data_IF_681758854638
#
_entry.id   IF_681758854638
#
_cell.length_a   1.000
_cell.length_b   1.000
_cell.length_c   1.000
_cell.angle_alpha   90.00
_cell.angle_beta   90.00
_cell.angle_gamma   90.00
#
_symmetry.space_group_name_H-M   'P 1'
#
loop_
_entity.id
_entity.type
_entity.pdbx_description
1 polymer ?
#
# COMPACT_ATOMS: atom_id res chain seq x y z
N UNK A 1 -42.97 -10.79 38.12
CA UNK A 1 -42.74 -11.73 37.31
C UNK A 1 -42.33 -12.10 36.12
N UNK A 2 -41.55 -11.97 35.16
CA UNK A 2 -40.92 -11.67 33.78
C UNK A 2 -42.23 -12.34 32.67
N UNK A 3 -41.77 -11.32 31.35
CA UNK A 3 -41.69 -11.83 30.50
C UNK A 3 -40.44 -12.32 29.40
N UNK A 4 -40.39 -13.44 29.26
CA UNK A 4 -39.26 -14.19 28.90
C UNK A 4 -39.53 -13.95 27.19
N UNK A 5 -39.15 -13.30 26.15
CA UNK A 5 -39.07 -13.92 24.62
C UNK A 5 -37.74 -13.32 24.45
N UNK A 6 -37.21 -14.50 23.96
CA UNK A 6 -36.02 -14.25 22.37
C UNK A 6 -34.75 -13.81 22.85
N UNK A 7 -33.90 -14.79 23.26
CA UNK A 7 -32.46 -14.97 22.99
C UNK A 7 -31.73 -14.79 21.42
N UNK A 8 -30.79 -13.79 21.53
CA UNK A 8 -30.28 -12.92 20.24
C UNK A 8 -30.27 -13.99 19.11
N UNK A 9 -31.06 -14.38 17.94
CA UNK A 9 -30.37 -14.50 16.79
C UNK A 9 -29.32 -13.80 16.05
N UNK A 10 -28.24 -14.91 15.98
CA UNK A 10 -27.06 -14.00 15.33
C UNK A 10 -27.52 -13.88 13.97
N UNK A 11 -27.38 -12.70 13.46
CA UNK A 11 -27.39 -12.38 12.23
C UNK A 11 -26.13 -13.20 11.35
N UNK A 12 -26.53 -14.19 10.76
CA UNK A 12 -25.66 -15.12 9.80
C UNK A 12 -26.00 -14.06 8.49
N UNK A 13 -25.13 -12.97 8.31
CA UNK A 13 -24.55 -12.60 7.10
C UNK A 13 -24.05 -13.79 6.14
N UNK A 14 -25.05 -14.53 5.73
CA UNK A 14 -24.38 -15.58 4.47
C UNK A 14 -24.42 -14.68 3.49
N UNK A 15 -23.69 -13.95 3.09
CA UNK A 15 -23.34 -13.31 2.02
C UNK A 15 -22.92 -13.98 0.44
N UNK A 16 -24.39 -14.67 -0.30
CA UNK A 16 -23.41 -14.88 -1.15
C UNK A 16 -22.65 -14.15 -2.18
N UNK A 17 -21.36 -14.54 -2.17
CA UNK A 17 -20.62 -13.64 -3.02
C UNK A 17 -21.18 -13.89 -4.46
N UNK A 18 -21.90 -13.08 -4.82
CA UNK A 18 -22.14 -12.61 -6.47
C UNK A 18 -20.59 -12.36 -6.86
N UNK A 19 -20.27 -12.98 -7.95
CA UNK A 19 -18.88 -12.77 -9.09
C UNK A 19 -19.58 -11.10 -9.07
N UNK A 20 -18.98 -10.22 -8.85
CA UNK A 20 -18.59 -8.93 -9.42
C UNK A 20 -17.58 -9.25 -9.82
N UNK A 21 -17.02 -8.78 -11.25
CA UNK A 21 -15.90 -8.75 -11.35
C UNK A 21 -15.42 -7.09 -11.03
N UNK A 22 -15.31 -7.08 -9.29
CA UNK A 22 -14.71 -6.05 -8.98
C UNK A 22 -13.20 -5.95 -8.84
N UNK A 23 -12.60 -5.22 -9.64
CA UNK A 23 -11.08 -4.53 -9.52
C UNK A 23 -10.85 -4.55 -8.25
N UNK A 24 -10.73 -6.00 -7.64
CA UNK A 24 -10.68 -5.54 -5.84
C UNK A 24 -9.08 -5.40 -6.36
N UNK A 25 -8.60 -4.05 -5.27
CA UNK A 25 -6.97 -3.38 -5.56
C UNK A 25 -6.29 -4.79 -4.11
N UNK A 26 -5.45 -5.21 -5.28
CA UNK A 26 -4.43 -5.75 -4.84
C UNK A 26 -3.34 -5.37 -3.59
N UNK A 27 -2.81 -6.04 -2.84
CA UNK A 27 -1.75 -5.90 -2.01
C UNK A 27 -0.55 -5.31 -2.66
N UNK A 28 -0.14 -6.09 -3.85
CA UNK A 28 0.55 -5.67 -4.58
C UNK A 28 0.59 -4.54 -5.49
N UNK A 29 -0.73 -4.28 -6.20
CA UNK A 29 -1.02 -3.04 -6.85
C UNK A 29 -0.70 -1.91 -6.00
N UNK A 30 -1.28 -2.03 -4.41
CA UNK A 30 -1.26 -0.72 -3.60
C UNK A 30 0.56 -0.36 -3.64
N UNK A 31 1.73 -1.38 -3.24
CA UNK A 31 2.96 -1.61 -2.95
C UNK A 31 3.54 -0.48 -3.94
N UNK A 32 2.96 -1.27 -5.11
CA UNK A 32 3.87 -0.68 -6.59
C UNK A 32 3.38 0.82 -6.80
N UNK A 33 2.05 1.22 -6.60
CA UNK A 33 1.29 2.55 -6.48
C UNK A 33 2.26 3.71 -5.31
N UNK A 34 2.26 3.35 -4.17
CA UNK A 34 3.49 3.50 -3.42
C UNK A 34 4.81 3.89 -3.61
N UNK A 35 5.78 2.77 -4.78
CA UNK A 35 6.72 3.42 -4.99
C UNK A 35 6.83 4.14 -5.76
N UNK A 36 6.04 4.15 -6.65
CA UNK A 36 5.83 5.29 -7.87
C UNK A 36 5.48 6.49 -7.27
N UNK A 37 5.11 6.85 -6.48
CA UNK A 37 5.13 8.32 -5.43
C UNK A 37 6.18 8.26 -5.39
N UNK A 38 7.02 7.19 -4.37
CA UNK A 38 8.44 7.53 -4.23
C UNK A 38 8.74 8.36 -5.44
N UNK A 39 9.24 7.53 -6.55
CA UNK A 39 9.76 7.56 -8.34
C UNK A 39 9.61 9.17 -8.27
N UNK A 40 8.47 9.61 -8.73
CA UNK A 40 7.91 11.01 -9.20
C UNK A 40 8.50 12.30 -8.37
N UNK A 41 8.35 11.86 -6.65
CA UNK A 41 8.66 13.04 -5.41
C UNK A 41 10.60 13.10 -5.76
N UNK A 42 11.06 11.55 -6.30
CA UNK A 42 12.51 12.15 -6.94
C UNK A 42 12.76 12.73 -8.17
N UNK A 43 11.83 12.56 -8.83
CA UNK A 43 12.01 13.76 -10.02
C UNK A 43 12.22 12.78 -11.01
N UNK A 44 12.12 11.40 -10.85
CA UNK A 44 12.21 10.11 -12.00
C UNK A 44 11.08 10.41 -12.94
N UNK A 45 9.84 11.04 -12.80
CA UNK A 45 8.85 11.23 -13.58
C UNK A 45 8.06 12.41 -13.62
N UNK A 46 7.52 13.04 -14.42
CA UNK A 46 6.46 13.74 -14.62
C UNK A 46 5.74 13.80 -13.39
N UNK A 47 5.36 14.52 -12.69
CA UNK A 47 3.57 14.26 -11.71
C UNK A 47 2.45 14.57 -12.34
N UNK A 48 1.77 13.47 -12.29
CA UNK A 48 0.48 13.12 -13.01
C UNK A 48 -0.83 14.44 -12.98
N UNK A 49 -0.22 15.30 -11.72
CA UNK A 49 -1.29 16.36 -11.62
C UNK A 49 -0.72 17.25 -11.96
N UNK A 50 0.32 17.55 -12.13
CA UNK A 50 1.17 18.98 -12.69
C UNK A 50 1.82 19.29 -13.89
N UNK A 51 2.17 17.45 -14.16
CA UNK A 51 2.57 17.55 -15.63
C UNK A 51 4.01 17.80 -15.38
N UNK A 52 4.32 18.44 -14.37
CA UNK A 52 5.90 18.57 -14.37
C UNK A 52 7.01 17.99 -13.27
N UNK A 53 8.23 17.48 -13.81
CA UNK A 53 9.11 17.15 -12.72
C UNK A 53 9.67 17.73 -12.32
N UNK A 54 9.16 17.52 -10.57
CA UNK A 54 9.54 17.98 -9.75
C UNK A 54 10.13 17.38 -8.31
N UNK A 55 11.71 17.81 -7.97
CA UNK A 55 11.66 16.44 -7.23
C UNK A 55 11.14 17.29 -5.20
N UNK A 56 10.68 16.08 -4.63
CA UNK A 56 10.12 16.64 -3.45
C UNK A 56 10.48 15.51 -2.10
N UNK A 57 11.99 15.61 -1.59
CA UNK A 57 12.92 15.03 -1.09
C UNK A 57 12.08 14.85 0.31
N UNK A 58 11.07 15.23 1.21
CA UNK A 58 10.65 14.94 2.38
C UNK A 58 9.35 14.40 1.38
N UNK A 59 8.57 14.42 0.82
CA UNK A 59 7.45 13.62 0.24
C UNK A 59 7.49 12.31 -0.07
N UNK A 60 9.66 12.10 -1.02
CA UNK A 60 9.60 10.77 -1.30
C UNK A 60 9.75 9.88 -0.44
N UNK A 61 10.51 10.96 1.31
CA UNK A 61 10.74 10.32 2.57
C UNK A 61 9.56 9.32 2.92
N UNK A 62 8.41 10.38 3.06
CA UNK A 62 7.21 9.74 3.23
C UNK A 62 6.38 8.65 2.92
N UNK A 63 6.54 8.57 1.79
CA UNK A 63 6.07 7.50 1.34
C UNK A 63 6.72 6.17 1.17
N UNK A 64 8.65 6.92 1.51
CA UNK A 64 9.23 5.60 1.74
C UNK A 64 8.94 4.97 3.22
N UNK A 65 9.15 5.81 4.06
CA UNK A 65 8.73 5.58 5.60
C UNK A 65 7.23 4.66 5.63
N UNK A 66 5.90 4.69 4.93
CA UNK A 66 5.08 4.64 4.77
C UNK A 66 5.47 3.07 4.39
N UNK A 67 5.80 2.57 3.07
CA UNK A 67 6.34 1.62 2.89
C UNK A 67 6.99 0.61 3.85
N UNK A 68 8.26 1.15 4.29
CA UNK A 68 8.81 0.24 5.31
C UNK A 68 8.02 0.30 6.37
N UNK A 69 6.98 1.09 7.18
CA UNK A 69 5.90 0.60 8.28
C UNK A 69 5.12 -0.55 7.78
N UNK A 70 4.54 -0.40 6.49
CA UNK A 70 3.78 -1.82 6.16
C UNK A 70 4.44 -2.47 6.10
N UNK A 71 5.21 -2.91 5.51
CA UNK A 71 6.23 -4.42 5.14
C UNK A 71 6.75 -4.56 7.14
N UNK A 72 6.94 -3.96 8.24
CA UNK A 72 6.95 -4.82 9.44
C UNK A 72 5.61 -4.98 9.56
N UNK A 73 4.55 -4.05 9.46
CA UNK A 73 3.29 -4.61 9.73
C UNK A 73 2.39 -5.50 9.12
N UNK A 74 3.13 -6.14 7.85
CA UNK A 74 2.31 -6.98 7.57
C UNK A 74 3.04 -8.53 7.59
N UNK A 75 4.47 -8.33 8.02
CA UNK A 75 5.27 -9.47 8.45
C UNK A 75 4.64 -10.66 9.00
N UNK A 76 4.43 -11.99 8.13
CA UNK A 76 4.18 -13.28 8.40
C UNK A 76 2.67 -13.20 8.15
N UNK A 77 2.18 -12.33 7.19
CA UNK A 77 0.81 -12.12 6.44
C UNK A 77 1.22 -12.15 4.63
N UNK A 78 2.29 -11.91 4.68
CA UNK A 78 2.76 -11.64 3.11
C UNK A 78 3.01 -13.26 2.70
N UNK A 79 2.20 -13.28 0.74
CA UNK A 79 2.74 -14.45 0.49
C UNK A 79 4.54 -13.99 0.04
N UNK A 80 5.20 -15.22 -0.28
CA UNK A 80 6.71 -15.52 -0.58
C UNK A 80 7.28 -14.05 -1.62
N UNK A 81 5.72 -14.15 -2.79
CA UNK A 81 5.89 -12.89 -3.74
C UNK A 81 5.97 -11.66 -3.61
N UNK A 82 4.72 -11.57 -2.36
CA UNK A 82 4.29 -9.90 -1.67
C UNK A 82 5.78 -9.53 -1.07
N UNK A 83 6.35 -10.76 -0.28
CA UNK A 83 7.58 -10.27 0.20
C UNK A 83 8.53 -9.99 -0.58
N UNK A 84 8.74 -10.90 -1.26
CA UNK A 84 9.72 -10.51 -2.16
C UNK A 84 9.69 -9.05 -3.37
N UNK A 85 8.72 -8.73 -3.59
CA UNK A 85 7.88 -7.51 -3.97
C UNK A 85 8.22 -6.18 -2.95
N UNK A 86 7.92 -6.42 -2.02
CA UNK A 86 8.13 -5.32 -1.04
C UNK A 86 9.09 -4.84 -0.54
N UNK A 87 10.26 -5.85 -0.26
CA UNK A 87 11.96 -5.92 0.19
C UNK A 87 12.45 -5.43 -1.18
N UNK A 88 12.17 -5.72 -2.51
CA UNK A 88 13.02 -5.27 -3.60
C UNK A 88 12.56 -3.74 -3.78
N UNK A 89 11.30 -3.43 -3.61
CA UNK A 89 10.94 -1.99 -4.28
C UNK A 89 11.91 -1.17 -2.91
N UNK A 90 11.38 -1.53 -1.32
CA UNK A 90 12.18 -0.64 -0.15
C UNK A 90 13.40 -0.79 -0.39
N UNK A 91 14.59 -1.92 -1.41
CA UNK A 91 15.77 -1.92 -1.27
C UNK A 91 16.06 -0.75 -2.43
N UNK A 92 15.66 -0.68 -3.81
CA UNK A 92 15.93 0.05 -4.88
C UNK A 92 15.47 1.55 -4.84
N UNK A 93 14.28 1.53 -3.90
CA UNK A 93 14.09 2.56 -3.17
C UNK A 93 14.61 3.90 -2.63
N UNK A 94 15.58 3.20 -1.72
CA UNK A 94 15.86 3.85 -0.56
C UNK A 94 17.42 4.22 -1.54
N UNK A 95 18.10 3.12 -2.06
CA UNK A 95 19.29 3.52 -2.76
C UNK A 95 19.29 4.84 -3.77
N UNK A 96 17.92 5.13 -4.60
CA UNK A 96 17.51 5.90 -5.63
C UNK A 96 17.39 7.20 -4.23
N UNK A 97 17.01 6.97 -3.31
CA UNK A 97 15.86 8.27 -2.73
C UNK A 97 17.88 8.72 -1.60
N UNK A 98 18.72 8.13 -1.78
CA UNK A 98 20.41 7.95 -1.51
C UNK A 98 20.79 9.29 -2.42
N UNK A 99 21.11 8.39 -3.33
CA UNK A 99 21.90 9.41 -4.43
C UNK A 99 20.80 10.77 -5.18
N UNK A 100 19.43 10.83 -4.86
CA UNK A 100 19.03 11.68 -5.28
C UNK A 100 19.22 13.21 -3.86
N UNK A 101 19.41 12.42 -2.94
CA UNK A 101 19.08 13.06 -1.81
C UNK A 101 21.06 14.18 -1.94
N UNK A 102 21.64 13.79 -2.66
CA UNK A 102 23.37 14.09 -2.78
C UNK A 102 23.41 14.97 -3.59
N UNK A 103 22.30 14.81 -4.72
CA UNK A 103 22.09 16.14 -5.83
C UNK A 103 21.49 17.23 -5.12
#
# INVERSE_FOLDING_TARGET
>A
MSPSEKRGETFVMTGEASPASEESLSFSTFVVGLGSAVLIHLGGAPNPETGRVEKDLPSARQNLDLLAMLREKTRGNLTAEEEKLVDGLLSDLRLRYVEASRK
#
